data_IF_789528202546
#
_entry.id   IF_789528202546
#
_cell.length_a   1.000
_cell.length_b   1.000
_cell.length_c   1.000
_cell.angle_alpha   90.00
_cell.angle_beta   90.00
_cell.angle_gamma   90.00
#
_symmetry.space_group_name_H-M   'P 1'
#
loop_
_entity.id
_entity.type
_entity.pdbx_description
1 polymer ?
#
# COMPACT_ATOMS: atom_id res chain seq x y z
N UNK A 1 -3.17 -13.61 -2.49
CA UNK A 1 -4.27 -12.59 -2.61
C UNK A 1 -5.41 -12.69 -2.15
N UNK A 2 -6.11 -11.61 -1.79
CA UNK A 2 -7.36 -12.17 -0.68
C UNK A 2 -8.71 -11.21 -1.80
N UNK A 3 -8.02 -10.51 -2.48
CA UNK A 3 -9.34 -10.11 -3.50
C UNK A 3 -8.59 -9.50 -4.67
N UNK A 4 -9.04 -9.14 -5.85
CA UNK A 4 -8.79 -8.41 -6.90
C UNK A 4 -10.14 -7.57 -6.99
N UNK A 5 -9.66 -6.35 -7.72
CA UNK A 5 -10.68 -5.23 -7.94
C UNK A 5 -10.63 -4.90 -9.68
N UNK A 6 -11.81 -5.41 -10.54
CA UNK A 6 -11.19 -5.20 -11.95
C UNK A 6 -12.00 -3.59 -11.88
N UNK A 7 -11.37 -2.38 -12.20
CA UNK A 7 -11.88 -0.73 -12.66
C UNK A 7 -11.61 -0.97 -14.30
N UNK A 8 -11.89 -0.01 -15.18
CA UNK A 8 -12.06 -0.18 -16.67
C UNK A 8 -10.77 -0.51 -17.28
N UNK A 9 -9.75 0.14 -16.69
CA UNK A 9 -8.12 0.21 -17.39
C UNK A 9 -7.44 -0.31 -16.40
N UNK A 10 -7.40 -0.78 -14.84
CA UNK A 10 -6.43 -0.96 -14.29
C UNK A 10 -7.15 -2.23 -13.29
N UNK A 11 -6.08 -3.15 -12.55
CA UNK A 11 -6.66 -3.94 -11.58
C UNK A 11 -5.64 -3.12 -10.09
N UNK A 12 -6.60 -3.80 -8.93
CA UNK A 12 -6.24 -3.77 -7.94
C UNK A 12 -6.06 -4.81 -7.12
N UNK A 13 -4.78 -5.40 -6.54
CA UNK A 13 -5.00 -6.41 -6.03
C UNK A 13 -4.40 -5.92 -4.47
N UNK A 14 -5.49 -7.14 -3.64
CA UNK A 14 -5.09 -6.86 -2.45
C UNK A 14 -4.65 -7.65 -1.46
N UNK A 15 -3.98 -7.72 -0.40
CA UNK A 15 -3.81 -8.86 -0.05
C UNK A 15 -3.47 -8.11 1.71
N UNK A 16 -4.00 -8.69 2.45
CA UNK A 16 -4.22 -8.21 4.10
C UNK A 16 -2.97 -9.13 4.92
N UNK A 17 -2.10 -8.63 5.65
CA UNK A 17 -1.37 -9.14 6.42
C UNK A 17 -1.52 -8.98 7.68
N UNK A 18 -1.78 -9.28 8.95
CA UNK A 18 -2.05 -8.92 10.66
C UNK A 18 -0.31 -8.95 10.74
N UNK A 19 0.20 -7.69 10.23
CA UNK A 19 1.35 -7.12 10.39
C UNK A 19 1.10 -5.98 11.53
N UNK A 20 2.19 -6.24 12.37
CA UNK A 20 2.17 -5.27 13.90
C UNK A 20 3.77 -5.22 13.09
N UNK A 21 4.11 -3.73 14.22
CA UNK A 21 5.52 -2.98 13.85
C UNK A 21 5.88 -3.79 15.59
N UNK A 22 6.50 -4.58 15.88
CA UNK A 22 6.65 -4.92 17.27
C UNK A 22 7.95 -3.56 17.76
N UNK A 23 7.61 -3.24 19.02
CA UNK A 23 8.40 -2.27 20.02
C UNK A 23 9.48 -1.81 19.49
N UNK A 24 10.46 -2.70 19.24
CA UNK A 24 11.82 -2.95 18.71
C UNK A 24 11.98 -2.15 17.19
N UNK A 25 11.36 -2.33 16.49
CA UNK A 25 11.16 -2.26 15.23
C UNK A 25 10.76 -0.57 14.84
N UNK A 26 9.97 -0.29 15.66
CA UNK A 26 9.62 0.98 15.79
C UNK A 26 10.76 2.25 16.52
N UNK A 27 12.09 1.84 17.14
CA UNK A 27 13.36 2.17 17.78
C UNK A 27 14.31 2.06 16.71
N UNK A 28 14.38 1.40 15.99
CA UNK A 28 15.85 0.35 15.67
C UNK A 28 16.17 1.33 14.39
N UNK A 29 17.19 2.06 14.51
CA UNK A 29 17.88 2.76 12.97
C UNK A 29 18.73 1.46 11.78
N UNK A 30 18.47 0.24 12.46
CA UNK A 30 19.45 -0.68 11.88
C UNK A 30 18.10 -1.16 10.39
N UNK A 31 18.55 -1.14 9.23
CA UNK A 31 18.02 -1.43 7.91
C UNK A 31 17.88 -3.10 8.13
N UNK A 32 18.95 -3.25 8.34
CA UNK A 32 18.65 -4.71 8.44
C UNK A 32 17.67 -5.81 10.08
N UNK A 33 17.79 -5.20 10.91
CA UNK A 33 16.55 -5.22 11.66
C UNK A 33 15.10 -5.25 11.29
N UNK A 34 15.16 -3.87 10.75
CA UNK A 34 14.01 -3.90 10.26
C UNK A 34 13.93 -4.69 9.11
N UNK A 35 14.48 -4.60 8.17
CA UNK A 35 14.40 -5.52 7.32
C UNK A 35 13.80 -6.65 7.47
N UNK A 36 14.93 -7.49 8.58
CA UNK A 36 14.29 -8.97 9.23
C UNK A 36 13.06 -8.95 9.36
N UNK A 37 12.32 -8.35 10.16
CA UNK A 37 10.90 -8.25 10.74
C UNK A 37 9.71 -7.65 9.69
N UNK A 38 9.25 -7.02 8.85
CA UNK A 38 8.86 -6.23 8.58
C UNK A 38 8.82 -6.88 6.94
N UNK A 39 10.32 -7.35 6.21
CA UNK A 39 10.63 -7.79 4.70
C UNK A 39 9.73 -8.68 4.90
N UNK A 40 9.90 -10.16 5.71
CA UNK A 40 9.39 -11.51 5.35
C UNK A 40 8.19 -11.23 4.72
N UNK A 41 6.83 -10.64 5.71
CA UNK A 41 5.42 -10.51 5.82
C UNK A 41 5.44 -9.53 4.59
N UNK A 42 5.70 -8.71 4.30
CA UNK A 42 5.25 -7.59 3.06
C UNK A 42 5.98 -7.78 2.10
N UNK A 43 7.38 -8.56 2.00
CA UNK A 43 8.04 -9.00 0.86
C UNK A 43 7.26 -10.09 0.25
N UNK A 44 6.45 -11.04 1.14
CA UNK A 44 5.51 -12.17 0.80
C UNK A 44 4.39 -11.85 -0.22
N UNK A 45 3.58 -10.61 0.35
CA UNK A 45 2.86 -9.82 0.05
C UNK A 45 2.90 -9.59 -1.47
N UNK A 46 4.31 -8.97 -1.55
CA UNK A 46 4.41 -8.45 -2.84
C UNK A 46 4.59 -9.50 -3.91
N UNK A 47 5.48 -11.18 -3.39
CA UNK A 47 5.91 -11.70 -4.67
C UNK A 47 4.38 -12.31 -4.57
N UNK A 48 3.61 -12.99 -3.80
CA UNK A 48 2.29 -13.21 -3.88
C UNK A 48 1.65 -12.49 -4.92
N UNK A 49 1.42 -11.05 -5.19
CA UNK A 49 0.85 -10.17 -5.93
C UNK A 49 1.39 -10.13 -7.24
N UNK A 50 2.74 -10.10 -7.60
CA UNK A 50 3.14 -10.56 -8.62
C UNK A 50 3.26 -11.96 -9.58
N UNK A 51 3.01 -13.02 -8.81
CA UNK A 51 2.43 -14.44 -9.24
C UNK A 51 1.25 -13.79 -9.58
N UNK A 52 0.18 -13.70 -8.86
CA UNK A 52 -1.29 -13.19 -8.71
C UNK A 52 -1.36 -12.25 -9.91
N UNK A 53 -0.61 -11.15 -10.39
CA UNK A 53 -0.79 -10.33 -11.31
C UNK A 53 -0.17 -11.35 -12.98
N UNK A 54 0.83 -12.44 -13.12
CA UNK A 54 1.21 -12.80 -13.77
C UNK A 54 0.46 -14.47 -14.60
N UNK A 55 -0.43 -14.52 -12.79
CA UNK A 55 -1.49 -15.77 -13.28
C UNK A 55 -2.77 -14.91 -14.14
N UNK A 56 -3.28 -14.25 -13.67
CA UNK A 56 -3.72 -13.47 -14.36
C UNK A 56 -3.89 -12.49 -15.74
N UNK A 57 -2.77 -12.34 -15.60
CA UNK A 57 -2.01 -12.04 -17.82
C UNK A 57 -1.86 -13.29 -18.51
N UNK A 58 -2.02 -14.09 -18.10
CA UNK A 58 -1.77 -15.37 -18.83
C UNK A 58 -3.34 -15.70 -18.81
N UNK A 59 -4.43 -15.45 -18.39
CA UNK A 59 -5.94 -16.04 -17.99
C UNK A 59 -7.00 -15.45 -18.47
N UNK A 60 -6.91 -14.21 -17.49
CA UNK A 60 -7.94 -13.13 -17.98
C UNK A 60 -7.74 -11.60 -17.95
N UNK A 61 -7.02 -11.07 -18.74
CA UNK A 61 -6.84 -9.77 -18.76
C UNK A 61 -6.35 -9.43 -20.35
N UNK A 62 -6.83 -8.02 -21.00
CA UNK A 62 -6.26 -7.46 -22.10
C UNK A 62 -4.59 -7.35 -21.78
N UNK A 63 -3.94 -7.04 -22.34
CA UNK A 63 -2.03 -6.62 -22.73
C UNK A 63 -1.79 -5.33 -21.45
N UNK A 64 -2.81 -4.35 -21.92
CA UNK A 64 -2.86 -3.08 -21.13
C UNK A 64 -3.47 -2.55 -20.13
N UNK A 65 -3.91 -3.46 -19.42
CA UNK A 65 -4.30 -3.60 -18.05
C UNK A 65 -3.34 -2.85 -16.82
N UNK A 66 -3.16 -2.22 -16.29
CA UNK A 66 -2.19 -1.34 -15.36
C UNK A 66 -2.78 -2.12 -14.02
N UNK A 67 -1.56 -2.75 -13.47
CA UNK A 67 -1.87 -3.59 -12.27
C UNK A 67 -1.08 -3.00 -11.00
N UNK A 68 -2.28 -2.22 -10.08
CA UNK A 68 -1.51 -2.10 -8.28
C UNK A 68 -1.89 -2.92 -7.28
N UNK A 69 -1.04 -3.08 -6.75
CA UNK A 69 -0.81 -3.83 -5.17
C UNK A 69 -1.26 -2.85 -3.83
N UNK A 70 -2.01 -3.33 -3.41
CA UNK A 70 -2.27 -2.82 -2.15
C UNK A 70 -2.03 -3.80 -0.73
N UNK A 71 -0.76 -3.91 -0.30
CA UNK A 71 -0.64 -4.46 0.72
C UNK A 71 -1.52 -3.80 2.17
N UNK A 72 -2.10 -4.35 3.17
CA UNK A 72 -3.12 -3.75 4.14
C UNK A 72 -2.54 -4.68 5.74
N UNK A 73 -2.11 -3.92 6.24
CA UNK A 73 -1.70 -3.75 7.20
C UNK A 73 -2.63 -3.44 8.63
N UNK A 74 -2.09 -4.13 10.24
CA UNK A 74 -3.44 -3.72 10.84
C UNK A 74 -2.86 -2.81 11.07
N UNK A 75 -1.73 -1.79 11.53
CA UNK A 75 -0.90 -0.95 12.12
C UNK A 75 -0.17 -0.41 10.88
N UNK A 76 -0.22 1.02 10.62
CA UNK A 76 0.73 2.14 9.92
C UNK A 76 2.33 1.39 10.21
N UNK A 77 2.97 1.03 9.16
CA UNK A 77 4.24 0.46 9.08
C UNK A 77 5.10 1.70 8.34
N UNK A 78 4.70 2.75 8.17
CA UNK A 78 5.50 3.72 7.66
C UNK A 78 6.09 3.48 6.50
N UNK A 79 6.36 2.65 5.92
CA UNK A 79 6.70 2.22 4.45
C UNK A 79 5.51 1.87 3.33
N UNK A 80 4.95 3.72 3.06
CA UNK A 80 3.76 3.84 2.44
C UNK A 80 3.45 3.47 0.53
N UNK A 81 4.91 3.01 0.47
CA UNK A 81 4.91 3.35 -0.85
C UNK A 81 6.20 2.23 -1.48
N UNK A 82 6.27 1.28 -2.38
CA UNK A 82 7.39 0.24 -2.94
C UNK A 82 8.80 1.03 -2.73
N UNK A 83 8.88 2.20 -3.33
CA UNK A 83 9.99 3.32 -3.37
C UNK A 83 10.56 3.82 -2.09
N UNK A 84 9.44 3.27 -0.81
CA UNK A 84 9.67 3.68 0.44
C UNK A 84 10.64 2.56 0.84
N UNK A 85 9.71 1.45 0.51
CA UNK A 85 10.33 -0.01 0.82
C UNK A 85 11.91 -0.23 0.46
N UNK A 86 12.07 0.16 -0.75
CA UNK A 86 13.27 0.10 -1.85
C UNK A 86 14.15 0.85 -0.66
N UNK A 87 14.13 2.09 -0.07
CA UNK A 87 14.82 2.75 0.42
C UNK A 87 15.27 2.24 1.98
N UNK A 88 14.37 1.72 2.37
CA UNK A 88 14.05 1.63 3.60
C UNK A 88 14.86 -0.04 3.56
N UNK A 89 14.93 -0.88 2.86
CA UNK A 89 15.18 -2.17 2.76
C UNK A 89 16.71 -2.44 2.57
N UNK A 90 17.22 -3.29 2.93
CA UNK A 90 18.97 -3.62 1.89
C UNK A 90 18.77 -4.40 0.67
N UNK A 91 19.75 -3.60 0.29
CA UNK A 91 19.96 -3.98 -1.30
C UNK A 91 19.80 -5.37 -1.70
N UNK A 92 20.45 -5.98 -0.98
CA UNK A 92 20.00 -7.59 -1.31
C UNK A 92 18.33 -8.19 -0.97
N UNK A 93 17.98 -7.82 -0.78
CA UNK A 93 16.67 -7.59 -0.52
C UNK A 93 15.99 -7.87 -1.74
N UNK A 94 16.24 -6.32 -1.91
CA UNK A 94 15.26 -5.75 -2.91
C UNK A 94 15.78 -6.48 -4.47
N UNK A 95 17.30 -6.73 -4.64
CA UNK A 95 17.88 -7.86 -5.79
C UNK A 95 17.11 -8.80 -5.83
N UNK A 96 17.20 -10.01 -4.27
CA UNK A 96 16.44 -10.89 -4.55
C UNK A 96 14.63 -10.92 -4.99
N UNK A 97 13.77 -9.84 -4.52
CA UNK A 97 13.10 -9.77 -4.98
C UNK A 97 12.18 -9.25 -6.46
N UNK A 98 13.69 -8.79 -7.33
CA UNK A 98 14.02 -8.20 -8.88
C UNK A 98 14.43 -9.96 -9.22
N UNK A 99 15.30 -10.27 -8.99
CA UNK A 99 15.71 -12.07 -9.31
C UNK A 99 14.86 -13.09 -9.41
N UNK A 100 13.71 -13.40 -8.25
CA UNK A 100 12.89 -14.38 -8.01
C UNK A 100 11.95 -14.45 -9.16
N UNK A 101 11.40 -13.27 -9.98
CA UNK A 101 10.67 -13.38 -11.09
C UNK A 101 11.01 -12.86 -12.81
N UNK A 102 11.87 -14.06 -12.88
CA UNK A 102 12.01 -13.81 -14.77
C UNK A 102 11.08 -13.37 -15.40
N UNK A 103 11.77 -11.91 -16.19
CA UNK A 103 11.24 -11.54 -17.30
C UNK A 103 10.44 -10.66 -17.34
N UNK A 104 9.41 -10.29 -16.83
CA UNK A 104 8.31 -9.01 -16.53
C UNK A 104 7.94 -8.63 -15.15
N UNK A 105 8.40 -7.45 -15.23
CA UNK A 105 8.04 -6.73 -13.82
C UNK A 105 6.22 -6.49 -13.66
N UNK A 106 5.61 -7.28 -14.12
CA UNK A 106 3.88 -7.14 -14.16
C UNK A 106 3.44 -6.53 -12.82
N UNK A 107 4.12 -5.89 -11.76
CA UNK A 107 3.44 -4.71 -10.85
C UNK A 107 5.11 -4.64 -10.38
N UNK A 108 5.53 -2.83 -11.34
CA UNK A 108 6.99 -1.80 -10.75
C UNK A 108 6.56 -1.79 -9.09
N UNK A 109 7.63 -1.44 -8.75
CA UNK A 109 7.72 -0.94 -7.01
C UNK A 109 6.70 0.28 -7.19
N UNK A 110 6.64 1.49 -8.07
CA UNK A 110 5.87 2.25 -8.27
C UNK A 110 4.00 2.00 -8.14
N UNK A 111 3.86 1.17 -8.53
CA UNK A 111 2.53 0.62 -8.31
C UNK A 111 1.76 -0.54 -6.88
N UNK A 112 3.07 -0.31 -5.94
CA UNK A 112 2.99 -0.93 -5.01
C UNK A 112 3.29 -0.36 -3.70
N UNK A 113 1.72 -0.40 -2.94
CA UNK A 113 1.37 0.39 -1.92
C UNK A 113 0.64 -0.63 -0.51
N UNK A 114 1.42 0.62 0.40
CA UNK A 114 0.61 -0.01 2.18
C UNK A 114 0.25 0.80 2.83
N UNK A 115 -1.22 0.32 2.99
CA UNK A 115 -2.11 1.01 3.84
C UNK A 115 -2.16 -0.29 5.08
N UNK A 116 -2.46 0.85 6.35
CA UNK A 116 -2.92 0.51 7.23
C UNK A 116 -4.74 0.11 7.13
N UNK A 117 -5.29 -0.85 7.60
CA UNK A 117 -6.68 -1.06 7.75
C UNK A 117 -6.94 0.32 7.56
N UNK A 118 -7.22 1.22 8.89
CA UNK A 118 -7.94 2.47 8.59
C UNK A 118 -7.49 3.20 7.87
N UNK A 119 -6.41 3.30 7.04
CA UNK A 119 -6.08 4.12 6.03
C UNK A 119 -7.05 3.51 4.95
N UNK A 120 -6.97 2.37 4.64
CA UNK A 120 -8.11 1.35 3.83
C UNK A 120 -9.27 1.77 3.58
N UNK A 121 -9.75 1.68 4.99
CA UNK A 121 -11.86 1.68 5.38
C UNK A 121 -11.46 3.52 5.00
N UNK A 122 -10.60 4.25 5.24
CA UNK A 122 -11.03 5.75 4.77
C UNK A 122 -11.12 5.83 3.02
N UNK A 123 -10.09 5.41 2.37
CA UNK A 123 -9.98 5.19 1.20
C UNK A 123 -11.64 4.46 0.56
N UNK A 124 -11.73 3.13 1.03
CA UNK A 124 -12.79 2.55 0.55
C UNK A 124 -13.75 3.59 0.85
N UNK A 125 -14.38 4.60 1.86
CA UNK A 125 -15.16 5.61 1.84
C UNK A 125 -15.95 6.30 1.13
N UNK A 126 -14.18 7.08 0.55
CA UNK A 126 -14.52 8.00 -0.35
C UNK A 126 -14.83 7.35 -1.80
N UNK A 127 -14.57 5.90 -1.97
CA UNK A 127 -14.58 4.98 -3.18
C UNK A 127 -16.41 4.71 -3.30
N UNK A 128 -16.92 4.58 -2.16
CA UNK A 128 -18.14 4.25 -2.03
C UNK A 128 -19.08 5.69 -1.79
N UNK A 129 -18.93 6.84 -1.80
CA UNK A 129 -18.96 7.84 -2.35
C UNK A 129 -18.89 8.49 -3.48
N UNK A 130 -18.66 7.32 -4.32
CA UNK A 130 -18.55 8.08 -5.72
C UNK A 130 -17.26 9.15 -6.20
N UNK A 131 -16.32 9.55 -5.15
CA UNK A 131 -15.41 10.97 -4.83
C UNK A 131 -14.52 10.46 -5.49
N UNK A 132 -13.54 9.30 -5.71
CA UNK A 132 -12.69 8.66 -6.36
C UNK A 132 -13.10 7.29 -7.05
N UNK A 133 -11.74 6.38 -7.84
CA UNK A 133 -11.96 4.94 -7.40
C UNK A 133 -10.25 4.69 -7.15
N UNK A 134 -10.33 3.40 -6.45
CA UNK A 134 -9.01 3.12 -5.97
C UNK A 134 -7.41 3.21 -6.53
N UNK A 135 -7.89 3.22 -8.29
CA UNK A 135 -7.00 3.42 -9.14
C UNK A 135 -6.07 4.47 -9.12
N UNK A 136 -7.42 5.42 -9.70
CA UNK A 136 -7.37 7.19 -9.34
C UNK A 136 -6.33 7.44 -8.37
N UNK A 137 -6.68 7.16 -7.01
CA UNK A 137 -6.19 7.37 -5.82
C UNK A 137 -4.93 6.73 -5.97
N UNK A 138 -4.54 5.92 -6.45
CA UNK A 138 -3.26 5.35 -5.98
C UNK A 138 -2.18 5.71 -6.84
N UNK A 139 -2.86 6.25 -8.34
CA UNK A 139 -2.28 7.31 -9.76
C UNK A 139 -1.85 8.34 -8.93
N UNK A 140 -2.36 8.75 -8.09
CA UNK A 140 -2.31 10.33 -8.10
C UNK A 140 -1.35 10.05 -6.41
N UNK A 141 -1.09 9.07 -6.12
CA UNK A 141 -0.27 8.82 -4.91
C UNK A 141 1.34 8.92 -5.56
N UNK A 142 1.22 7.34 -6.58
CA UNK A 142 2.53 7.90 -7.64
C UNK A 142 3.01 8.68 -8.01
N UNK A 143 2.28 9.57 -9.02
CA UNK A 143 2.47 11.09 -9.25
C UNK A 143 3.18 12.03 -8.93
N UNK A 144 2.37 11.75 -7.37
CA UNK A 144 3.34 13.11 -6.54
C UNK A 144 4.31 12.33 -5.79
N UNK A 145 4.76 11.19 -5.55
CA UNK A 145 6.03 10.51 -5.32
C UNK A 145 6.89 10.88 -6.22
N UNK A 146 6.87 11.03 -7.31
CA UNK A 146 8.01 11.35 -8.42
C UNK A 146 8.71 12.92 -8.38
N UNK A 147 7.67 13.90 -7.40
CA UNK A 147 7.77 15.18 -7.44
C UNK A 147 8.13 15.76 -6.02
N UNK A 148 9.46 16.09 -5.91
CA UNK A 148 9.84 15.92 -4.42
C UNK A 148 9.45 17.07 -3.72
N UNK A 149 8.53 18.21 -3.88
CA UNK A 149 7.80 18.96 -3.35
C UNK A 149 6.53 18.72 -3.08
N UNK A 150 5.81 17.36 -3.42
CA UNK A 150 4.77 16.93 -3.31
C UNK A 150 4.55 15.55 -2.81
N UNK A 151 5.64 14.85 -2.65
CA UNK A 151 6.06 13.83 -1.92
C UNK A 151 5.72 13.76 -0.44
N UNK A 152 4.85 12.46 -0.37
CA UNK A 152 4.20 12.43 1.22
C UNK A 152 5.30 11.42 1.46
N UNK A 153 5.47 10.56 3.27
CA UNK A 153 5.71 9.65 4.07
C UNK A 153 4.85 8.71 4.12
N UNK A 154 3.44 9.03 4.25
CA UNK A 154 2.38 8.03 4.89
C UNK A 154 1.51 8.21 3.84
N UNK A 155 0.60 7.08 3.93
CA UNK A 155 -0.92 7.88 2.88
C UNK A 155 -1.91 8.08 3.86
N UNK A 156 -1.80 8.47 5.31
CA UNK A 156 -2.42 9.29 5.30
C UNK A 156 -2.53 10.71 5.02
N UNK A 157 -1.94 11.57 5.02
CA UNK A 157 -0.96 12.47 4.63
C UNK A 157 -1.25 12.70 3.18
N UNK A 158 -1.45 11.71 1.99
CA UNK A 158 -1.91 12.07 0.69
C UNK A 158 -3.54 11.86 1.09
N UNK A 159 -3.62 11.38 1.70
CA UNK A 159 -5.43 11.46 1.91
C UNK A 159 -6.16 12.63 2.70
N UNK A 160 -4.96 13.51 3.63
CA UNK A 160 -5.42 14.35 3.92
C UNK A 160 -5.21 15.54 3.03
N UNK A 161 -4.19 15.43 2.26
CA UNK A 161 -4.23 16.44 0.99
C UNK A 161 -4.84 16.84 -0.08
N UNK A 162 -6.14 15.61 0.11
CA UNK A 162 -7.40 15.04 -0.86
C UNK A 162 -8.46 15.86 -0.54
N UNK A 163 -9.23 16.96 -0.89
CA UNK A 163 -10.64 17.59 -0.17
C UNK A 163 -11.40 16.30 -0.29
N UNK A 164 -10.99 15.43 -0.74
CA UNK A 164 -11.97 14.23 -0.76
C UNK A 164 -12.57 13.58 0.56
N UNK A 165 -11.51 13.05 1.39
CA UNK A 165 -11.70 12.26 2.51
C UNK A 165 -12.40 12.95 3.72
N UNK A 166 -13.13 13.17 4.05
CA UNK A 166 -14.00 13.54 5.18
C UNK A 166 -14.18 12.41 5.93
N UNK A 167 -13.81 12.18 7.14
CA UNK A 167 -13.86 10.95 8.17
C UNK A 167 -15.36 10.74 8.02
N UNK A 168 -15.37 9.13 8.08
CA UNK A 168 -16.40 7.98 7.99
C UNK A 168 -17.22 8.91 9.21
N UNK A 169 -18.37 8.99 9.49
CA UNK A 169 -19.00 9.60 10.33
C UNK A 169 -19.39 8.14 11.58
N UNK A 170 -19.12 7.14 11.78
CA UNK A 170 -18.73 6.43 12.49
C UNK A 170 -17.47 6.73 13.46
N UNK A 171 -16.38 7.39 12.58
CA UNK A 171 -15.06 7.83 13.73
C UNK A 171 -15.43 9.29 14.40
N UNK A 172 -16.22 9.62 13.95
CA UNK A 172 -16.73 11.03 13.96
C UNK A 172 -17.14 11.32 15.73
N UNK A 173 -17.52 10.32 16.17
CA UNK A 173 -18.14 10.05 17.75
C UNK A 173 -17.02 9.73 18.47
N UNK A 174 -16.34 9.09 17.97
CA UNK A 174 -14.86 8.24 19.16
C UNK A 174 -13.71 9.68 19.21
N UNK A 175 -13.45 10.63 18.42
CA UNK A 175 -12.62 12.05 18.54
C UNK A 175 -13.36 12.93 18.90
N UNK A 176 -14.59 13.08 19.47
CA UNK A 176 -15.22 14.14 20.23
C UNK A 176 -15.16 13.84 21.53
N UNK A 177 -14.71 12.65 22.38
CA UNK A 177 -14.37 12.88 23.54
C UNK A 177 -12.91 12.12 24.09
N UNK A 178 -12.17 13.13 24.24
CA UNK A 178 -10.50 12.47 24.58
C UNK A 178 -10.69 12.83 26.11
N UNK A 179 -11.99 13.53 26.79
CA UNK A 179 -11.77 13.68 28.21
C UNK A 179 -13.24 13.38 28.69
N UNK A 180 -13.47 12.07 28.43
CA UNK A 180 -14.92 12.04 29.36
C UNK A 180 -14.62 12.09 30.82
N UNK A 181 -14.82 12.74 31.72
CA UNK A 181 -14.97 12.91 33.10
C UNK A 181 -16.27 12.79 33.66
N UNK A 182 -16.52 11.80 33.86
CA UNK A 182 -17.10 11.37 35.41
C UNK A 182 -16.52 12.19 36.54
#
# INVERSE_FOLDING_TARGET
>A
MDFAIFEKDHTVLLEAKAIEASPTVRTTASGETLGKRLSDSLLKAIIQGRETAKSLSINLKPPELTTFLVVITYKQLYLSTGDIIRDCISSEIISQLETDLEGVELIPLSNIFVFSSSEFERLTFAVSRAETTYSEFLRVVRERQEVRSKCRFTISQHLDSERYFQHPDCLKNSLSNPFGGD
#
